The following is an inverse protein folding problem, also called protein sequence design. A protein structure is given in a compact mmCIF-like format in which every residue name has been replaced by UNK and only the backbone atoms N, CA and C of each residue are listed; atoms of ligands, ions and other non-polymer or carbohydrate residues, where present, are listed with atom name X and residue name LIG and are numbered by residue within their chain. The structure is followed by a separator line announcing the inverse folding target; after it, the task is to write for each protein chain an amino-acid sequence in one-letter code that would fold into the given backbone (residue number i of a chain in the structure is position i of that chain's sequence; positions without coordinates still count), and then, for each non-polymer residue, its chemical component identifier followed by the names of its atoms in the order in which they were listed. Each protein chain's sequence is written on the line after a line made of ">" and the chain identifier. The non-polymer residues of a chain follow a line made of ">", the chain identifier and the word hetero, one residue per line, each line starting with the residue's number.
data_IF_386342427038
#
_entry.id   IF_386342427038
#
_cell.length_a   1.000
_cell.length_b   1.000
_cell.length_c   1.000
_cell.angle_alpha   90.00
_cell.angle_beta   90.00
_cell.angle_gamma   90.00
#
_symmetry.space_group_name_H-M   'P 1'
#
loop_
_entity.id
_entity.type
_entity.pdbx_description
1 polymer ?
#
# COMPACT_ATOMS: atom_id res chain seq x y z
N UNK A 1 37.67 -32.42 -14.67
CA UNK A 1 37.54 -30.42 -14.88
C UNK A 1 36.80 -29.91 -16.06
N UNK A 2 35.96 -30.59 -17.13
CA UNK A 2 34.84 -30.60 -18.00
C UNK A 2 33.73 -30.33 -16.89
N UNK A 3 33.49 -31.22 -16.05
CA UNK A 3 32.12 -31.00 -15.21
C UNK A 3 32.53 -30.02 -13.90
N UNK A 4 33.26 -29.51 -13.86
CA UNK A 4 33.70 -28.43 -12.87
C UNK A 4 33.31 -27.23 -13.77
N UNK A 5 33.69 -27.01 -15.25
CA UNK A 5 33.09 -25.64 -15.60
C UNK A 5 32.33 -25.33 -16.30
N UNK A 6 31.44 -26.99 -16.58
CA UNK A 6 29.84 -26.95 -16.35
C UNK A 6 28.74 -26.86 -15.78
N UNK A 7 29.47 -27.13 -14.38
CA UNK A 7 28.64 -26.46 -13.02
C UNK A 7 29.32 -25.07 -12.26
N UNK A 8 30.74 -24.41 -12.91
CA UNK A 8 30.94 -23.06 -13.04
C UNK A 8 29.84 -22.26 -13.70
N UNK A 9 29.62 -23.01 -15.30
CA UNK A 9 28.82 -22.06 -16.22
C UNK A 9 27.90 -21.89 -15.87
N UNK A 10 26.80 -22.93 -15.38
CA UNK A 10 24.91 -23.22 -14.93
C UNK A 10 25.37 -22.17 -13.56
N UNK A 11 26.21 -22.16 -12.40
CA UNK A 11 26.09 -21.09 -11.89
C UNK A 11 26.31 -19.58 -11.93
N UNK A 12 26.90 -19.30 -13.59
CA UNK A 12 26.76 -18.00 -13.90
C UNK A 12 25.95 -17.85 -14.73
N UNK A 13 25.09 -18.90 -15.08
CA UNK A 13 23.47 -18.16 -15.87
C UNK A 13 23.03 -17.81 -15.41
N UNK A 14 22.67 -18.13 -13.72
CA UNK A 14 21.32 -17.60 -12.49
C UNK A 14 21.69 -16.09 -12.80
N UNK A 15 21.76 -15.49 -13.42
CA UNK A 15 21.75 -14.17 -13.37
C UNK A 15 20.59 -13.87 -12.87
N UNK A 16 20.30 -13.77 -11.93
CA UNK A 16 19.14 -13.01 -11.02
C UNK A 16 19.24 -11.47 -11.82
N UNK A 17 18.29 -11.40 -12.76
CA UNK A 17 17.94 -9.82 -12.75
C UNK A 17 17.20 -9.28 -11.78
N UNK A 18 17.86 -8.34 -11.07
CA UNK A 18 17.11 -7.93 -10.30
C UNK A 18 16.60 -6.53 -10.71
N UNK A 19 15.53 -6.62 -11.11
CA UNK A 19 14.77 -5.51 -11.61
C UNK A 19 14.33 -4.73 -10.59
N UNK A 20 14.82 -3.43 -10.02
CA UNK A 20 14.28 -2.61 -8.69
C UNK A 20 13.42 -1.93 -10.04
N UNK A 21 12.13 -2.00 -9.30
CA UNK A 21 10.61 -1.17 -9.77
C UNK A 21 11.04 0.46 -9.35
N UNK A 22 11.17 0.95 -10.97
CA UNK A 22 11.06 2.54 -10.78
C UNK A 22 9.50 2.67 -11.20
N UNK A 23 8.89 3.72 -9.65
CA UNK A 23 8.00 4.15 -9.67
C UNK A 23 7.63 5.33 -10.74
N UNK A 24 6.61 5.09 -11.24
CA UNK A 24 6.04 6.39 -12.62
C UNK A 24 6.06 7.69 -12.00
N UNK A 25 5.56 7.88 -10.72
CA UNK A 25 5.16 9.07 -9.81
C UNK A 25 5.21 8.51 -8.25
N UNK A 26 5.77 9.61 -7.51
CA UNK A 26 5.55 9.52 -5.96
C UNK A 26 3.94 9.63 -5.42
N UNK A 27 3.90 8.64 -4.72
CA UNK A 27 2.12 8.40 -4.45
C UNK A 27 2.01 7.91 -2.65
N UNK A 28 0.84 8.32 -2.55
CA UNK A 28 0.29 8.22 -1.11
C UNK A 28 -0.78 7.26 -1.47
N UNK A 29 -1.21 6.32 -0.14
CA UNK A 29 -2.33 5.32 -0.23
C UNK A 29 -3.02 6.10 1.11
N UNK A 30 -4.21 6.41 1.26
CA UNK A 30 -5.37 6.25 2.13
C UNK A 30 -6.99 5.54 2.31
N UNK A 31 -6.59 4.91 3.01
CA UNK A 31 -8.23 3.83 3.18
C UNK A 31 -8.23 3.47 1.81
N UNK A 32 -6.98 2.75 1.24
CA UNK A 32 -7.32 1.77 -0.09
C UNK A 32 -7.46 2.76 -1.61
N UNK A 33 -6.81 4.10 -1.19
CA UNK A 33 -6.92 4.41 -2.29
C UNK A 33 -5.68 5.13 -2.80
N UNK A 34 -5.06 5.28 -3.89
CA UNK A 34 -3.82 5.90 -4.52
C UNK A 34 -4.00 7.20 -4.52
N UNK A 35 -3.12 8.02 -4.56
CA UNK A 35 -2.95 9.32 -4.79
C UNK A 35 -2.11 9.77 -5.56
N UNK A 36 -1.64 10.32 -6.76
CA UNK A 36 -0.42 10.91 -7.00
C UNK A 36 -0.12 12.35 -6.53
N UNK A 37 1.49 12.76 -6.01
CA UNK A 37 1.75 13.44 -4.98
C UNK A 37 2.54 14.75 -6.40
N UNK A 38 1.83 15.27 -6.77
CA UNK A 38 2.01 16.40 -7.90
C UNK A 38 3.04 17.45 -7.14
N UNK A 39 3.87 18.23 -7.66
CA UNK A 39 4.51 19.54 -7.67
C UNK A 39 3.78 20.71 -7.02
N UNK A 40 2.08 20.93 -7.40
CA UNK A 40 1.34 21.68 -6.69
C UNK A 40 1.41 21.83 -5.20
N UNK A 41 1.95 23.25 -4.88
CA UNK A 41 2.00 23.40 -3.65
C UNK A 41 -0.08 23.61 -3.14
N UNK A 42 -0.03 23.36 -1.66
CA UNK A 42 -1.14 23.69 -0.80
C UNK A 42 -0.93 24.79 0.42
N UNK A 43 -1.58 25.67 0.20
CA UNK A 43 -1.54 27.16 0.94
C UNK A 43 -1.93 26.57 2.37
N UNK A 44 -1.04 26.82 3.45
CA UNK A 44 -1.45 26.24 4.61
C UNK A 44 -2.71 27.22 5.21
N UNK A 45 -3.11 27.81 4.67
CA UNK A 45 -4.65 28.62 4.82
C UNK A 45 -6.07 27.97 3.86
N UNK A 46 -5.20 26.53 3.29
CA UNK A 46 -6.36 25.70 2.93
C UNK A 46 -6.20 24.62 3.12
N UNK A 47 -5.29 24.22 4.31
CA UNK A 47 -5.28 23.03 4.77
C UNK A 47 -6.63 22.69 5.36
N UNK A 48 -7.53 21.86 5.63
CA UNK A 48 -8.31 21.24 7.31
C UNK A 48 -7.38 20.41 7.78
N UNK A 49 -8.55 19.51 8.23
CA UNK A 49 -8.22 18.04 9.45
C UNK A 49 -7.53 17.36 9.09
N UNK A 50 -6.39 16.91 9.88
CA UNK A 50 -5.56 15.81 9.47
C UNK A 50 -6.29 14.54 9.49
N UNK A 51 -6.18 13.54 8.00
CA UNK A 51 -7.05 12.66 7.84
C UNK A 51 -6.11 11.35 7.62
N UNK A 52 -5.28 11.61 7.66
CA UNK A 52 -4.41 10.03 7.96
C UNK A 52 -2.80 9.97 8.20
N UNK A 53 -2.28 9.48 7.90
CA UNK A 53 -0.38 9.20 7.65
C UNK A 53 -0.16 8.35 7.18
N UNK A 54 1.21 8.53 6.43
CA UNK A 54 2.12 7.16 6.03
C UNK A 54 2.18 6.30 7.35
N UNK A 55 1.59 5.04 7.40
CA UNK A 55 2.31 4.03 8.11
C UNK A 55 2.80 3.07 7.12
N UNK A 56 3.21 2.91 6.54
CA UNK A 56 3.85 1.55 5.34
C UNK A 56 4.70 2.18 4.42
N UNK A 57 5.44 1.31 4.26
CA UNK A 57 6.52 1.40 2.79
C UNK A 57 6.22 1.00 1.99
N UNK A 58 5.98 1.03 0.71
CA UNK A 58 6.06 0.39 -0.64
C UNK A 58 7.62 -0.42 -0.72
N UNK A 59 7.26 -1.52 -1.39
CA UNK A 59 8.75 -2.61 -1.22
C UNK A 59 9.08 -1.99 -2.69
N UNK A 60 10.11 -1.30 -3.12
CA UNK A 60 10.57 -1.40 -4.56
C UNK A 60 11.31 -2.64 -5.23
N UNK A 61 11.20 -3.58 -4.57
CA UNK A 61 11.77 -4.70 -5.46
C UNK A 61 11.07 -5.35 -6.20
N UNK A 62 9.41 -5.56 -5.04
CA UNK A 62 8.06 -6.43 -5.53
C UNK A 62 7.35 -5.49 -6.47
N UNK A 63 7.08 -4.27 -6.06
CA UNK A 63 6.26 -3.07 -5.91
C UNK A 63 4.84 -3.61 -5.25
N UNK A 64 4.97 -4.06 -3.61
CA UNK A 64 3.89 -4.27 -3.46
C UNK A 64 3.74 -3.47 -2.39
N UNK A 65 2.56 -3.05 -1.82
CA UNK A 65 1.89 -1.92 -0.71
C UNK A 65 0.68 -2.54 -0.37
N UNK A 66 0.65 -1.97 1.12
CA UNK A 66 -0.61 -2.15 1.51
C UNK A 66 -1.06 -1.48 3.02
N UNK A 67 -2.19 -1.45 3.30
CA UNK A 67 -2.72 -0.69 4.08
C UNK A 67 -2.54 1.15 3.48
N UNK A 68 -2.26 2.58 4.51
CA UNK A 68 -1.58 3.71 4.40
C UNK A 68 -0.02 3.68 3.95
N UNK A 69 0.30 3.53 2.74
CA UNK A 69 1.53 3.31 2.33
C UNK A 69 1.64 4.58 1.01
N UNK A 70 3.55 4.13 1.34
CA UNK A 70 4.03 5.35 1.05
C UNK A 70 4.99 4.79 -0.42
N UNK A 71 5.71 5.23 -1.77
CA UNK A 71 6.88 4.85 -1.96
C UNK A 71 7.79 5.71 -1.91
N UNK A 72 8.03 7.13 -1.62
CA UNK A 72 8.87 8.36 -1.15
C UNK A 72 9.00 8.91 0.11
N UNK A 73 6.90 8.75 0.48
CA UNK A 73 7.01 9.61 2.02
C UNK A 73 7.28 8.39 3.02
N UNK A 74 8.40 9.35 3.95
CA UNK A 74 8.45 8.22 5.34
C UNK A 74 7.20 8.08 5.85
N UNK A 75 7.09 7.27 6.68
CA UNK A 75 6.91 6.90 7.95
C UNK A 75 6.00 7.67 8.84
N UNK A 76 5.26 8.17 9.15
CA UNK A 76 4.52 9.40 9.95
C UNK A 76 4.33 10.91 8.73
N UNK A 77 4.33 10.48 7.90
CA UNK A 77 4.02 11.71 6.97
C UNK A 77 2.28 12.06 6.94
N UNK A 78 2.15 13.09 7.39
CA UNK A 78 0.88 13.35 7.79
C UNK A 78 0.08 13.99 6.35
N UNK A 79 -1.26 13.66 6.20
CA UNK A 79 -2.70 14.18 5.06
C UNK A 79 -3.54 14.75 5.70
N UNK A 80 -3.54 15.87 4.87
CA UNK A 80 -4.69 16.66 5.32
C UNK A 80 -6.12 16.64 4.08
N UNK A 81 -6.87 17.46 4.51
CA UNK A 81 -8.05 17.53 3.98
C UNK A 81 -7.73 18.81 2.73
N UNK A 82 -8.03 19.49 1.51
CA UNK A 82 -7.51 20.61 1.14
C UNK A 82 -9.23 21.00 1.25
N UNK A 83 -9.14 22.32 1.50
CA UNK A 83 -10.61 23.17 1.88
C UNK A 83 -11.19 23.28 0.23
N UNK A 84 -12.28 22.52 0.42
CA UNK A 84 -13.59 22.88 -0.55
C UNK A 84 -13.36 21.67 -1.24
N UNK A 85 -12.38 20.99 -0.96
CA UNK A 85 -12.63 19.85 -1.94
C UNK A 85 -13.21 18.30 -1.25
N UNK A 86 -13.50 17.26 -1.69
CA UNK A 86 -13.32 15.94 -1.49
C UNK A 86 -11.99 15.46 -0.93
N UNK A 87 -11.78 14.44 0.01
CA UNK A 87 -10.80 13.68 0.46
C UNK A 87 -10.81 12.97 0.21
N UNK A 88 -11.94 12.13 -0.93
CA UNK A 88 -11.87 10.94 -1.93
C UNK A 88 -11.09 11.20 -3.12
N UNK A 89 -10.76 12.57 -3.57
CA UNK A 89 -10.20 13.63 -4.87
C UNK A 89 -8.65 13.86 -4.57
N UNK A 90 -8.88 14.46 -3.52
CA UNK A 90 -7.91 15.44 -3.34
C UNK A 90 -6.94 15.12 -1.83
N UNK A 91 -5.98 14.86 -1.50
CA UNK A 91 -5.06 15.46 -0.24
C UNK A 91 -4.18 16.23 -0.32
N UNK A 92 -3.86 16.97 0.68
CA UNK A 92 -2.84 17.60 1.00
C UNK A 92 -1.62 16.86 1.52
N UNK A 93 -0.49 16.23 1.25
CA UNK A 93 0.66 15.46 1.70
C UNK A 93 1.52 16.28 2.50
N UNK A 94 2.23 16.40 3.53
CA UNK A 94 3.29 16.88 4.23
C UNK A 94 4.83 16.86 3.42
N UNK A 95 5.56 17.67 2.91
CA UNK A 95 6.63 17.76 2.11
C UNK A 95 7.70 18.94 3.15
N UNK A 96 8.61 18.08 4.03
CA UNK A 96 9.52 18.79 4.88
C UNK A 96 9.23 20.04 5.14
N UNK A 97 8.91 21.13 4.79
CA UNK A 97 8.08 22.14 5.16
C UNK A 97 7.38 23.15 4.54
N UNK A 98 6.53 22.11 3.69
CA UNK A 98 5.48 22.39 2.77
C UNK A 98 4.40 21.15 2.65
N UNK A 99 3.30 22.14 2.01
CA UNK A 99 2.32 21.19 1.50
C UNK A 99 1.83 20.89 -0.02
N UNK A 100 2.47 19.50 -0.17
CA UNK A 100 1.83 19.13 -1.64
C UNK A 100 0.64 18.36 -1.87
N UNK A 101 -0.33 18.96 -2.98
CA UNK A 101 -1.40 18.29 -3.15
C UNK A 101 -1.28 16.94 -3.94
N UNK A 102 -1.91 16.16 -4.07
CA UNK A 102 -2.20 14.42 -4.40
C UNK A 102 -3.71 14.25 -4.54
N UNK A 103 -3.81 13.84 -6.01
CA UNK A 103 -4.65 13.96 -6.88
C UNK A 103 -5.08 11.96 -6.97
N UNK A 104 -6.20 11.81 -6.63
CA UNK A 104 -6.71 10.31 -6.57
C UNK A 104 -6.26 9.90 -8.25
N UNK A 105 -5.62 8.62 -8.50
CA UNK A 105 -5.49 7.84 -9.95
C UNK A 105 -6.53 6.89 -9.61
N UNK A 106 -6.27 5.55 -8.55
CA UNK A 106 -6.84 4.33 -8.74
C UNK A 106 -7.02 4.46 -7.08
N UNK A 107 -7.69 2.62 -7.67
CA UNK A 107 -8.10 1.89 -6.04
C UNK A 107 -6.75 1.20 -5.89
N UNK A 108 -6.27 1.05 -4.92
CA UNK A 108 -4.85 0.17 -4.05
C UNK A 108 -5.24 -1.28 -4.67
N UNK A 109 -4.43 -2.52 -5.23
CA UNK A 109 -4.53 -3.47 -5.24
C UNK A 109 -5.03 -4.38 -4.58
N UNK A 110 -5.74 -5.06 -4.56
CA UNK A 110 -5.95 -6.33 -3.51
C UNK A 110 -4.85 -6.87 -2.94
N UNK A 111 -5.08 -6.28 -1.45
CA UNK A 111 -4.02 -7.28 -0.61
C UNK A 111 -4.71 -7.72 0.67
N UNK A 112 -4.50 -9.06 0.68
CA UNK A 112 -5.15 -9.30 2.19
C UNK A 112 -4.89 -8.96 3.15
N UNK A 113 -3.77 -8.44 3.63
CA UNK A 113 -3.31 -7.78 4.56
C UNK A 113 -4.20 -5.80 4.63
N UNK A 114 -4.63 -5.86 4.05
CA UNK A 114 -5.93 -4.59 4.07
C UNK A 114 -6.93 -4.95 4.73
N UNK A 115 -7.12 -6.57 4.66
CA UNK A 115 -8.56 -6.94 4.86
C UNK A 115 -8.65 -8.53 5.93
N UNK A 116 -7.53 -8.08 7.19
CA UNK A 116 -7.19 -9.30 7.35
C UNK A 116 -8.68 -9.63 8.78
N UNK A 117 -9.11 -8.04 9.08
CA UNK A 117 -10.16 -8.70 10.09
C UNK A 117 -11.41 -9.08 9.40
N UNK A 118 -11.95 -8.73 8.19
CA UNK A 118 -12.71 -9.36 7.21
C UNK A 118 -12.69 -10.89 7.42
N UNK A 119 -11.38 -11.42 6.74
CA UNK A 119 -11.13 -12.59 6.89
C UNK A 119 -10.98 -12.90 8.30
N UNK A 120 -10.48 -12.69 8.97
CA UNK A 120 -10.53 -13.30 10.42
C UNK A 120 -12.26 -13.32 11.08
N UNK A 121 -12.88 -12.40 10.27
CA UNK A 121 -14.83 -12.80 11.07
C UNK A 121 -15.20 -13.92 10.08
N UNK A 122 -14.78 -13.35 9.32
CA UNK A 122 -15.50 -14.98 8.06
C UNK A 122 -15.34 -16.53 8.58
N UNK A 123 -13.52 -16.50 8.99
CA UNK A 123 -13.54 -17.58 9.64
C UNK A 123 -13.83 -18.31 10.29
N UNK A 124 -14.39 -17.29 11.67
CA UNK A 124 -14.47 -17.19 13.33
C UNK A 124 -16.14 -17.78 12.70
N UNK A 125 -16.61 -16.93 11.99
CA UNK A 125 -18.94 -17.24 11.51
C UNK A 125 -18.66 -18.83 10.84
N UNK A 126 -17.79 -18.91 10.34
CA UNK A 126 -17.81 -20.33 9.11
C UNK A 126 -17.50 -21.55 10.35
N UNK A 127 -16.47 -21.47 11.33
CA UNK A 127 -16.24 -22.34 12.23
C UNK A 127 -17.21 -22.97 13.30
N UNK A 128 -18.26 -21.39 14.08
CA UNK A 128 -19.26 -21.42 14.31
C UNK A 128 -20.55 -22.27 13.90
N UNK A 129 -21.02 -22.27 12.51
CA UNK A 129 -21.47 -22.67 11.81
C UNK A 129 -21.34 -24.23 11.95
N UNK A 130 -20.15 -25.01 11.08
CA UNK A 130 -19.59 -26.06 11.30
C UNK A 130 -19.76 -26.85 12.17
N UNK A 131 -19.30 -25.97 13.49
CA UNK A 131 -20.01 -26.35 15.03
C UNK A 131 -20.94 -27.25 15.39
N UNK A 132 -22.31 -25.87 15.13
CA UNK A 132 -23.83 -26.30 15.52
C UNK A 132 -24.16 -26.93 14.74
N UNK A 133 -23.89 -26.90 13.14
CA UNK A 133 -24.29 -28.25 12.24
C UNK A 133 -23.63 -29.76 12.74
N UNK A 134 -22.42 -29.75 13.25
CA UNK A 134 -22.35 -31.38 13.86
C UNK A 134 -22.99 -31.17 14.83
N UNK A 135 -23.26 -30.63 16.13
CA UNK A 135 -24.02 -30.61 17.04
C UNK A 135 -25.52 -31.09 16.63
N UNK A 136 -26.04 -30.30 15.76
CA UNK A 136 -27.48 -30.87 15.46
C UNK A 136 -27.78 -32.23 14.57
N UNK A 137 -26.62 -32.66 14.24
CA UNK A 137 -26.52 -34.20 13.21
C UNK A 137 -26.76 -34.84 14.48
N UNK A 138 -26.01 -34.78 15.49
CA UNK A 138 -26.06 -35.73 17.09
C UNK A 138 -26.87 -35.82 17.49
N UNK A 139 -27.93 -35.34 17.38
CA UNK A 139 -29.18 -35.15 18.20
C UNK A 139 -30.17 -35.93 17.48
#
# INVERSE_FOLDING_TARGET
>A
MKRVIWMVVLLLSVSLSVHALSWAYAFVVLDGRVYEVTDIKVSEADLGDVVGEVETLADDMTGDYYGDASNMYPIGTEYRQVDGESVEDVLAVEDETEWKRAEFVHEAPFDSRNHVDVIAYAAIGLGIAVFLATRLRKR
#
